data_IF_861991355744
#
_entry.id   IF_861991355744
#
_cell.length_a   1.000
_cell.length_b   1.000
_cell.length_c   1.000
_cell.angle_alpha   90.00
_cell.angle_beta   90.00
_cell.angle_gamma   90.00
#
_symmetry.space_group_name_H-M   'P 1'
#
loop_
_entity.id
_entity.type
_entity.pdbx_description
1 polymer ?
#
# COMPACT_ATOMS: atom_id res chain seq x y z
N UNK A 1 20.61 68.69 -8.73
CA UNK A 1 20.70 67.93 -9.75
C UNK A 1 22.36 67.47 -9.53
N UNK A 2 23.01 66.19 -9.43
CA UNK A 2 22.62 64.62 -9.79
C UNK A 2 23.27 64.05 -9.08
N UNK A 3 22.61 63.06 -8.61
CA UNK A 3 23.01 62.16 -7.26
C UNK A 3 24.04 61.19 -8.02
N UNK A 4 25.32 60.77 -7.29
CA UNK A 4 25.99 59.78 -7.33
C UNK A 4 25.50 58.50 -7.30
N UNK A 5 26.12 57.78 -8.26
CA UNK A 5 25.60 56.05 -8.84
C UNK A 5 26.52 55.22 -8.66
N UNK A 6 26.63 54.86 -7.07
CA UNK A 6 27.35 53.85 -7.07
C UNK A 6 26.76 52.71 -6.97
N UNK A 7 28.13 51.71 -7.42
CA UNK A 7 27.80 50.06 -7.84
C UNK A 7 27.01 49.59 -7.28
N UNK A 8 25.88 48.35 -7.98
CA UNK A 8 25.02 47.82 -7.94
C UNK A 8 25.72 46.60 -8.69
N UNK A 9 26.87 45.93 -8.19
CA UNK A 9 26.67 44.35 -8.56
C UNK A 9 26.12 43.38 -8.03
N UNK A 10 24.65 43.16 -8.34
CA UNK A 10 23.82 42.06 -8.93
C UNK A 10 23.99 40.73 -8.41
N UNK A 11 23.54 39.87 -7.59
CA UNK A 11 24.59 38.37 -7.66
C UNK A 11 24.25 37.76 -9.36
N UNK A 12 24.08 37.42 -9.92
CA UNK A 12 23.84 36.44 -11.25
C UNK A 12 23.00 35.13 -10.78
N UNK A 13 21.43 35.81 -11.65
CA UNK A 13 21.08 34.16 -11.36
C UNK A 13 21.19 33.18 -12.01
N UNK A 14 22.21 32.91 -11.89
CA UNK A 14 22.42 31.18 -12.06
C UNK A 14 21.41 30.37 -11.52
N UNK A 15 20.68 29.80 -12.17
CA UNK A 15 19.68 28.53 -11.92
C UNK A 15 18.64 27.86 -13.02
N UNK A 16 19.69 26.86 -13.63
CA UNK A 16 18.67 26.22 -15.05
C UNK A 16 18.03 25.11 -13.88
N UNK A 17 17.05 25.84 -14.11
CA UNK A 17 15.72 24.74 -13.34
C UNK A 17 15.16 23.91 -14.74
N UNK A 18 16.01 22.86 -14.75
CA UNK A 18 15.54 21.41 -15.86
C UNK A 18 14.53 21.01 -14.78
N UNK A 19 13.35 21.36 -15.13
CA UNK A 19 12.09 20.40 -14.84
C UNK A 19 12.15 19.02 -14.97
N UNK A 20 12.67 18.49 -14.20
CA UNK A 20 12.78 16.83 -14.13
C UNK A 20 11.31 16.39 -14.15
N UNK A 21 11.01 16.35 -15.26
CA UNK A 21 9.86 15.20 -15.28
C UNK A 21 10.07 14.07 -14.73
N UNK A 22 9.36 14.19 -13.14
CA UNK A 22 8.95 13.30 -12.37
C UNK A 22 8.23 12.24 -13.73
N UNK A 23 9.33 11.44 -14.16
CA UNK A 23 9.07 10.26 -14.82
C UNK A 23 7.93 8.84 -13.62
N UNK A 24 6.45 8.62 -13.46
CA UNK A 24 6.06 7.91 -12.83
C UNK A 24 7.10 6.70 -12.85
N UNK A 25 7.90 6.95 -11.75
CA UNK A 25 9.34 5.26 -11.47
C UNK A 25 8.31 4.34 -11.89
N UNK A 26 8.27 3.94 -13.24
CA UNK A 26 7.38 2.55 -13.44
C UNK A 26 7.69 1.25 -12.70
N UNK A 27 7.11 1.76 -11.32
CA UNK A 27 7.50 0.05 -10.86
C UNK A 27 6.43 -0.64 -10.90
N UNK A 28 6.34 -1.85 -12.21
CA UNK A 28 5.30 -2.55 -12.64
C UNK A 28 5.10 -3.09 -11.37
N UNK A 29 3.60 -3.21 -11.05
CA UNK A 29 3.20 -4.09 -9.49
C UNK A 29 4.35 -5.64 -9.81
N UNK A 30 4.43 -5.77 -8.17
CA UNK A 30 5.26 -7.06 -8.25
C UNK A 30 4.40 -7.84 -8.12
N UNK A 31 4.21 -9.01 -9.43
CA UNK A 31 3.19 -9.99 -9.43
C UNK A 31 4.47 -10.74 -8.82
N UNK A 32 3.76 -11.76 -7.41
CA UNK A 32 4.06 -12.73 -7.01
C UNK A 32 4.35 -13.26 -7.96
N UNK A 33 5.34 -14.34 -7.98
CA UNK A 33 5.46 -15.43 -8.51
C UNK A 33 4.79 -16.03 -8.26
N UNK A 34 3.42 -16.48 -8.44
CA UNK A 34 2.67 -17.83 -7.88
C UNK A 34 3.39 -19.28 -8.02
N UNK A 35 3.29 -20.17 -6.79
CA UNK A 35 4.17 -21.14 -7.01
C UNK A 35 3.32 -22.36 -8.08
N UNK A 36 4.22 -23.00 -8.28
CA UNK A 36 3.54 -24.07 -9.69
C UNK A 36 3.02 -25.27 -9.48
N UNK A 37 1.28 -24.89 -9.51
CA UNK A 37 0.84 -26.08 -9.26
C UNK A 37 1.83 -27.64 -9.88
N UNK A 38 2.12 -27.77 -10.34
CA UNK A 38 2.69 -28.90 -11.10
C UNK A 38 4.53 -29.37 -9.87
N UNK A 39 4.93 -28.46 -9.40
CA UNK A 39 5.93 -28.55 -8.31
C UNK A 39 5.96 -29.86 -7.74
N UNK A 40 4.52 -30.40 -7.06
CA UNK A 40 4.44 -32.05 -6.06
C UNK A 40 3.92 -33.45 -6.76
N UNK A 41 3.98 -32.96 -7.69
CA UNK A 41 3.62 -34.19 -9.21
C UNK A 41 4.93 -35.06 -9.37
N UNK A 42 4.27 -36.36 -8.94
CA UNK A 42 5.35 -37.68 -8.89
C UNK A 42 4.97 -38.23 -10.33
N UNK A 43 6.16 -38.31 -11.03
CA UNK A 43 5.84 -38.88 -12.10
C UNK A 43 5.94 -40.35 -12.71
N UNK A 44 5.11 -41.19 -12.95
CA UNK A 44 5.33 -42.90 -13.15
C UNK A 44 5.64 -43.34 -14.03
N UNK A 45 6.03 -42.31 -15.76
CA UNK A 45 6.06 -42.67 -16.99
C UNK A 45 4.82 -43.37 -17.21
N UNK A 46 3.46 -43.91 -16.95
CA UNK A 46 2.76 -44.16 -17.54
C UNK A 46 1.80 -42.68 -17.85
N UNK A 47 1.83 -42.71 -19.32
CA UNK A 47 0.88 -41.49 -19.68
C UNK A 47 -0.01 -41.09 -19.27
N UNK A 48 -1.06 -41.91 -19.29
CA UNK A 48 -2.54 -41.76 -18.62
C UNK A 48 -2.36 -41.66 -17.15
N UNK A 49 -1.90 -42.07 -16.15
CA UNK A 49 -1.46 -41.57 -15.01
C UNK A 49 -0.85 -40.13 -14.61
N UNK A 50 0.11 -39.97 -14.98
CA UNK A 50 0.87 -38.87 -15.06
C UNK A 50 0.25 -37.67 -15.24
N UNK A 51 -0.98 -37.62 -16.82
CA UNK A 51 -1.83 -37.05 -17.35
C UNK A 51 -2.84 -36.45 -16.31
N UNK A 52 -3.51 -37.82 -15.68
CA UNK A 52 -4.52 -37.54 -14.39
C UNK A 52 -4.03 -36.88 -13.49
N UNK A 53 -2.97 -36.91 -12.77
CA UNK A 53 -1.90 -36.43 -11.60
C UNK A 53 -1.88 -35.03 -11.76
N UNK A 54 -1.56 -34.90 -13.22
CA UNK A 54 -1.56 -33.22 -13.93
C UNK A 54 -2.51 -32.39 -13.84
N UNK A 55 -3.73 -32.95 -14.08
CA UNK A 55 -5.05 -32.16 -14.28
C UNK A 55 -5.72 -31.92 -12.85
N UNK A 56 -5.37 -33.19 -11.69
CA UNK A 56 -5.83 -32.92 -10.71
C UNK A 56 -5.23 -31.70 -9.95
N UNK A 57 -3.78 -31.67 -9.67
CA UNK A 57 -2.89 -30.90 -9.62
C UNK A 57 -3.55 -29.26 -9.90
N UNK A 58 -3.90 -29.42 -11.35
CA UNK A 58 -4.07 -28.24 -12.32
C UNK A 58 -5.40 -27.50 -10.98
N UNK A 59 -6.22 -28.24 -11.57
CA UNK A 59 -7.92 -28.10 -10.53
C UNK A 59 -7.65 -27.63 -9.05
N UNK A 60 -6.56 -28.16 -8.45
CA UNK A 60 -6.40 -27.63 -7.15
C UNK A 60 -6.18 -26.41 -7.21
N UNK A 61 -4.85 -26.22 -7.90
CA UNK A 61 -3.99 -24.86 -8.28
C UNK A 61 -4.80 -23.79 -8.49
N UNK A 62 -5.73 -23.90 -9.41
CA UNK A 62 -6.74 -23.12 -9.83
C UNK A 62 -8.03 -22.78 -9.31
N UNK A 63 -7.99 -23.74 -8.24
CA UNK A 63 -9.10 -23.47 -6.99
C UNK A 63 -8.90 -22.86 -5.62
N UNK A 64 -7.77 -23.16 -5.59
CA UNK A 64 -7.19 -21.91 -4.27
C UNK A 64 -6.55 -20.84 -4.34
N UNK A 65 -6.30 -20.55 -6.08
CA UNK A 65 -6.05 -19.29 -6.93
C UNK A 65 -7.50 -18.52 -6.34
N UNK A 66 -8.46 -19.19 -7.21
CA UNK A 66 -9.61 -18.55 -6.89
C UNK A 66 -10.11 -17.73 -5.39
N UNK A 67 -9.71 -18.84 -4.83
CA UNK A 67 -9.72 -18.55 -3.44
C UNK A 67 -9.07 -17.28 -2.62
N UNK A 68 -8.53 -17.58 -2.83
CA UNK A 68 -7.06 -16.21 -2.51
C UNK A 68 -7.15 -14.94 -2.97
N UNK A 69 -7.77 -15.10 -4.34
CA UNK A 69 -8.23 -13.39 -5.18
C UNK A 69 -9.45 -13.39 -4.68
N UNK A 70 -10.55 -13.98 -3.99
CA UNK A 70 -11.77 -13.72 -3.77
C UNK A 70 -11.66 -13.13 -2.26
N UNK A 71 -10.78 -13.65 -1.41
CA UNK A 71 -10.01 -13.28 0.03
C UNK A 71 -9.61 -11.94 -0.60
N UNK A 72 -8.45 -11.84 -1.44
CA UNK A 72 -8.13 -10.56 -1.56
C UNK A 72 -9.20 -9.33 -2.11
N UNK A 73 -10.05 -9.66 -3.21
CA UNK A 73 -11.19 -8.90 -3.28
C UNK A 73 -12.12 -8.24 -2.18
N UNK A 74 -12.42 -9.27 -1.52
CA UNK A 74 -13.28 -9.11 -0.32
C UNK A 74 -12.33 -7.51 0.21
N UNK A 75 -11.11 -8.46 0.78
CA UNK A 75 -10.40 -7.23 1.97
C UNK A 75 -9.84 -5.91 0.97
N UNK A 76 -10.25 -6.07 -0.03
CA UNK A 76 -9.80 -4.64 -1.00
C UNK A 76 -10.77 -3.91 -1.46
N UNK A 77 -12.25 -4.75 -1.44
CA UNK A 77 -13.36 -4.06 -2.02
C UNK A 77 -14.30 -3.90 -0.81
N UNK A 78 -14.68 -4.41 0.33
CA UNK A 78 -15.64 -4.67 1.44
C UNK A 78 -15.66 -3.24 1.75
N UNK A 79 -17.06 -2.76 1.83
CA UNK A 79 -16.86 -1.51 2.62
C UNK A 79 -17.30 -1.45 4.14
N UNK A 80 -16.85 -2.42 4.87
CA UNK A 80 -17.53 -2.92 6.18
C UNK A 80 -16.86 -1.84 7.61
N UNK A 81 -17.27 -0.70 7.74
CA UNK A 81 -17.16 0.16 9.05
C UNK A 81 -16.02 0.92 9.23
N UNK A 82 -15.68 1.64 8.89
CA UNK A 82 -14.70 3.02 8.67
C UNK A 82 -15.14 4.51 8.77
N UNK A 83 -14.93 4.61 9.92
CA UNK A 83 -15.28 6.25 10.46
C UNK A 83 -13.84 7.35 10.09
N UNK A 84 -14.83 8.37 10.40
CA UNK A 84 -13.01 9.35 10.16
C UNK A 84 -13.48 10.68 10.86
N UNK A 85 -12.35 11.23 11.67
CA UNK A 85 -12.21 12.07 13.07
C UNK A 85 -11.36 13.43 11.85
N UNK A 86 -12.65 14.50 11.48
CA UNK A 86 -11.87 15.58 10.30
C UNK A 86 -11.63 16.97 11.67
N UNK A 87 -10.40 17.16 10.59
CA UNK A 87 -10.24 18.58 12.16
C UNK A 87 -9.64 19.68 10.67
N UNK A 88 -9.45 20.63 11.53
CA UNK A 88 -9.61 21.62 10.53
C UNK A 88 -8.17 22.26 10.01
N UNK A 89 -7.31 21.45 10.94
CA UNK A 89 -5.70 21.98 11.05
C UNK A 89 -5.07 20.71 11.03
N UNK A 90 -3.94 20.71 11.13
CA UNK A 90 -2.51 19.16 10.77
C UNK A 90 -2.72 18.84 12.35
N UNK A 91 -2.38 20.38 12.49
CA UNK A 91 -1.91 20.52 14.58
C UNK A 91 -2.95 20.27 15.21
N UNK A 92 -4.00 20.30 15.14
CA UNK A 92 -5.48 20.06 15.54
C UNK A 92 -5.73 18.32 15.62
N UNK A 93 -5.16 17.96 14.40
CA UNK A 93 -5.29 16.43 14.59
C UNK A 93 -4.30 15.49 15.49
N UNK A 94 -2.42 15.82 15.04
CA UNK A 94 -2.26 15.55 15.68
C UNK A 94 -1.85 15.44 17.47
N UNK A 95 -2.49 16.65 17.65
CA UNK A 95 -2.34 17.03 19.27
C UNK A 95 -3.45 15.94 19.43
N UNK A 96 -4.72 15.90 18.77
CA UNK A 96 -5.81 14.80 19.39
C UNK A 96 -4.94 13.44 19.04
N UNK A 97 -4.27 12.84 18.19
CA UNK A 97 -3.73 11.91 18.70
C UNK A 97 -2.74 11.71 19.46
N UNK A 98 -2.13 12.72 19.81
CA UNK A 98 -1.09 12.68 20.96
C UNK A 98 -1.72 12.25 22.46
N UNK A 99 -2.80 13.67 21.85
CA UNK A 99 -3.82 13.18 23.83
C UNK A 99 -4.35 11.74 24.00
N UNK A 100 -5.03 11.48 22.75
CA UNK A 100 -5.39 10.01 22.79
C UNK A 100 -4.69 8.95 23.28
N UNK A 101 -3.64 9.01 22.76
CA UNK A 101 -2.96 7.95 22.88
C UNK A 101 -2.67 7.18 21.66
N UNK A 102 -2.86 7.66 20.85
CA UNK A 102 -2.86 7.03 19.45
C UNK A 102 -1.85 6.90 18.48
N UNK A 103 -1.45 7.90 18.61
CA UNK A 103 0.03 8.81 17.84
C UNK A 103 1.02 7.61 17.60
N UNK A 104 0.84 6.36 18.43
CA UNK A 104 2.19 5.21 17.64
C UNK A 104 1.58 4.03 16.94
N UNK A 105 0.04 4.61 16.59
CA UNK A 105 -1.02 3.14 15.72
C UNK A 105 -0.88 3.81 14.34
N UNK A 106 -0.55 5.17 14.10
CA UNK A 106 -0.72 5.57 12.74
C UNK A 106 -1.26 7.11 13.17
N UNK A 107 -1.00 7.44 12.00
CA UNK A 107 -1.75 8.83 11.24
C UNK A 107 -3.32 8.88 10.82
N UNK A 108 -3.69 8.07 10.16
CA UNK A 108 -4.93 8.66 8.92
C UNK A 108 -5.87 6.81 8.77
N UNK A 109 -5.08 5.65 9.01
CA UNK A 109 -5.65 4.53 9.10
C UNK A 109 -5.78 3.72 10.33
N UNK A 110 -6.15 3.50 11.56
CA UNK A 110 -6.16 2.89 12.27
C UNK A 110 -6.67 1.65 12.44
N UNK A 111 -6.28 0.24 13.74
CA UNK A 111 -7.29 -1.03 13.54
C UNK A 111 -7.95 -0.56 14.35
N UNK A 112 -9.31 -0.82 14.55
CA UNK A 112 -10.22 -0.14 15.24
C UNK A 112 -9.89 -0.88 16.78
N UNK A 113 -9.82 -2.00 16.88
CA UNK A 113 -9.70 -3.10 18.42
C UNK A 113 -8.35 -2.02 18.78
N UNK A 114 -7.27 -1.93 18.29
CA UNK A 114 -6.04 -1.43 19.08
C UNK A 114 -6.68 0.08 19.59
N UNK A 115 -6.86 0.66 18.69
CA UNK A 115 -8.26 1.91 18.92
C UNK A 115 -8.93 1.61 20.33
N UNK A 116 -9.56 1.28 20.31
CA UNK A 116 -10.75 0.84 21.36
C UNK A 116 -10.30 0.24 22.35
N UNK A 117 -9.13 -0.58 22.33
CA UNK A 117 -7.93 -1.15 23.52
C UNK A 117 -7.47 0.43 24.03
N UNK A 118 -6.71 0.97 23.39
CA UNK A 118 -6.18 2.15 23.73
C UNK A 118 -7.30 3.06 24.38
N UNK A 119 -8.19 3.21 23.55
CA UNK A 119 -9.17 4.46 24.37
C UNK A 119 -9.94 3.63 25.91
N UNK A 120 -9.80 2.27 26.10
CA UNK A 120 -10.61 1.65 27.04
C UNK A 120 -12.08 1.44 26.75
N UNK A 121 -12.37 1.37 25.37
CA UNK A 121 -13.80 1.31 24.89
C UNK A 121 -14.20 -0.51 24.99
N UNK A 122 -15.18 -0.89 25.57
CA UNK A 122 -15.43 -2.28 25.29
C UNK A 122 -15.87 -2.63 23.77
N UNK A 123 -15.31 -3.52 23.08
CA UNK A 123 -16.41 -3.74 21.48
C UNK A 123 -16.76 -5.45 21.99
N UNK A 124 -18.20 -5.45 21.64
CA UNK A 124 -18.68 -6.86 21.47
C UNK A 124 -18.38 -7.87 19.99
#
# INVERSE_FOLDING_TARGET
MTRDSSGLTGPRRGGNTARQSRGLSGRRPKYSTEPDPLAAVEYTGDLQQDAAAEFTALEEGYRNRAKAEDARFKRATDSEFWFTVCFTTREEKEAFLRAAGLADLGDKYLDGNDVAHTLGIPLD
#
